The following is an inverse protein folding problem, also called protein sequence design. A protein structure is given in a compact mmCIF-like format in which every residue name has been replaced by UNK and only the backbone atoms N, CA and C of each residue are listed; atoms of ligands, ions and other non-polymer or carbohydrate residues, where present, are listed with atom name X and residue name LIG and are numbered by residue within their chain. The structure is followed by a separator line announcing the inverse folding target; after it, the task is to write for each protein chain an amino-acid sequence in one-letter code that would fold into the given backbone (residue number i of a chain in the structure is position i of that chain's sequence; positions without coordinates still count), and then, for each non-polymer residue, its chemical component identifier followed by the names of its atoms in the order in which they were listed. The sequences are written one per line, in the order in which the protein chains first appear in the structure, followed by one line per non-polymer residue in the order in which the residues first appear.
data_IF_310248047206
#
_entry.id   IF_310248047206
#
_cell.length_a   1.000
_cell.length_b   1.000
_cell.length_c   1.000
_cell.angle_alpha   90.00
_cell.angle_beta   90.00
_cell.angle_gamma   90.00
#
_symmetry.space_group_name_H-M   'P 1'
#
loop_
_entity.id
_entity.type
_entity.pdbx_description
1 polymer ?
#
# COMPACT_ATOMS: atom_id res chain seq x y z
N UNK A 1 -1.50 1.43 -37.60
CA UNK A 1 -0.50 2.16 -36.60
C UNK A 1 -1.50 1.85 -35.40
N UNK A 2 -3.09 2.00 -35.33
CA UNK A 2 -4.07 2.40 -34.36
C UNK A 2 -3.86 0.85 -33.63
N UNK A 3 -3.66 -0.34 -33.72
CA UNK A 3 -4.20 -1.51 -33.26
C UNK A 3 -2.34 -1.59 -32.40
N UNK A 4 -1.10 -1.79 -32.78
CA UNK A 4 -0.03 -1.16 -32.30
C UNK A 4 0.12 -0.46 -31.23
N UNK A 5 -0.69 0.55 -31.36
CA UNK A 5 -0.28 1.78 -30.04
C UNK A 5 -1.32 1.17 -29.08
N UNK A 6 -2.04 0.04 -29.09
CA UNK A 6 -2.97 -0.38 -28.41
C UNK A 6 -2.98 -1.00 -27.39
N UNK A 7 -2.39 -2.52 -28.52
CA UNK A 7 -1.40 -3.17 -27.93
C UNK A 7 -0.15 -2.73 -26.80
N UNK A 8 0.57 -1.88 -27.15
CA UNK A 8 1.46 -1.12 -26.05
C UNK A 8 0.51 -0.39 -24.56
N UNK A 9 -0.12 0.01 -24.66
CA UNK A 9 -1.04 0.88 -23.69
C UNK A 9 -1.61 -0.25 -22.91
N UNK A 10 -2.15 -1.52 -23.22
CA UNK A 10 -2.60 -2.61 -22.45
C UNK A 10 -1.23 -3.12 -22.27
N UNK A 11 -0.32 -3.29 -22.45
CA UNK A 11 0.91 -3.53 -21.75
C UNK A 11 1.51 -3.20 -20.56
N UNK A 12 1.25 -1.63 -20.76
CA UNK A 12 1.40 -0.48 -19.95
C UNK A 12 0.64 -0.59 -18.28
N UNK A 13 -0.36 -1.19 -18.79
CA UNK A 13 -1.67 -1.42 -17.86
C UNK A 13 -1.36 -2.48 -17.21
N UNK A 14 -1.31 -3.47 -18.13
CA UNK A 14 -0.33 -4.65 -17.04
C UNK A 14 0.73 -4.42 -16.16
N UNK A 15 1.35 -3.96 -16.56
CA UNK A 15 2.74 -3.33 -15.74
C UNK A 15 2.39 -3.02 -14.56
N UNK A 16 1.14 -1.65 -14.65
CA UNK A 16 0.73 -0.95 -13.95
C UNK A 16 0.17 -1.70 -13.03
N UNK A 17 -0.77 -2.63 -13.11
CA UNK A 17 -1.35 -3.57 -12.55
C UNK A 17 -0.57 -4.23 -11.46
N UNK A 18 0.61 -4.65 -12.07
CA UNK A 18 1.80 -5.78 -11.24
C UNK A 18 2.27 -4.71 -10.31
N UNK A 19 2.58 -3.29 -10.74
CA UNK A 19 3.29 -2.23 -9.75
C UNK A 19 1.96 -2.16 -8.12
N UNK A 20 0.99 -2.21 -8.79
CA UNK A 20 -0.19 -1.50 -7.64
C UNK A 20 0.09 -3.46 -6.42
N UNK A 21 -0.42 -4.21 -7.09
CA UNK A 21 0.14 -5.35 -6.56
C UNK A 21 1.11 -5.40 -5.46
N UNK A 22 2.54 -4.98 -5.84
CA UNK A 22 3.71 -5.14 -4.77
C UNK A 22 3.86 -3.99 -3.90
N UNK A 23 2.85 -2.84 -4.69
CA UNK A 23 2.90 -1.79 -3.26
C UNK A 23 1.61 -1.64 -2.80
N UNK A 24 0.54 -2.67 -2.80
CA UNK A 24 -0.23 -3.10 -1.63
C UNK A 24 0.41 -4.30 -0.87
N UNK A 25 1.29 -5.48 -1.30
CA UNK A 25 2.15 -6.22 -0.54
C UNK A 25 3.01 -5.28 0.28
N UNK A 26 3.73 -4.75 0.16
CA UNK A 26 4.62 -4.05 0.58
C UNK A 26 3.73 -3.20 1.58
N UNK A 27 2.58 -2.37 1.22
CA UNK A 27 1.84 -1.72 2.51
C UNK A 27 1.69 -2.32 3.79
N UNK A 28 0.86 -3.90 3.21
CA UNK A 28 0.35 -4.98 4.09
C UNK A 28 1.59 -5.29 5.05
N UNK A 29 3.01 -5.85 4.28
CA UNK A 29 4.32 -6.08 5.52
C UNK A 29 4.04 -4.75 5.73
N UNK A 30 4.44 -3.88 5.70
CA UNK A 30 5.09 -2.40 6.84
C UNK A 30 3.42 -2.39 7.82
N UNK A 31 2.10 -2.68 7.55
CA UNK A 31 1.60 -2.60 8.29
C UNK A 31 1.91 -3.75 9.46
N UNK A 32 1.94 -4.69 9.06
CA UNK A 32 1.98 -6.26 10.17
C UNK A 32 3.11 -5.72 11.30
N UNK A 33 4.52 -4.72 10.22
CA UNK A 33 5.54 -4.83 11.11
C UNK A 33 5.19 -3.40 12.29
N UNK A 34 4.39 -2.51 11.85
CA UNK A 34 3.69 -1.40 12.92
C UNK A 34 2.97 -2.05 14.17
N UNK A 35 2.28 -3.14 14.16
CA UNK A 35 1.68 -3.69 14.83
C UNK A 35 2.15 -4.91 15.70
N UNK A 36 3.18 -5.40 15.32
CA UNK A 36 4.55 -6.21 16.28
C UNK A 36 4.60 -5.37 16.86
N UNK A 37 5.31 -4.21 16.38
CA UNK A 37 6.27 -3.04 17.00
C UNK A 37 5.52 -2.53 18.23
N UNK A 38 4.22 -2.02 17.88
CA UNK A 38 3.38 -1.57 19.25
C UNK A 38 2.65 -2.30 20.07
N UNK A 39 2.69 -3.85 19.23
CA UNK A 39 2.91 -4.78 20.57
C UNK A 39 3.11 -4.90 21.09
N UNK A 40 4.78 -5.56 21.01
CA UNK A 40 5.93 -5.19 22.14
C UNK A 40 6.72 -3.95 22.68
N UNK A 41 5.90 -3.06 22.53
CA UNK A 41 5.71 -1.28 22.73
C UNK A 41 4.76 -1.72 24.18
N UNK A 42 3.16 -2.06 24.06
CA UNK A 42 2.36 -1.85 25.40
C UNK A 42 2.81 -3.51 26.33
N UNK A 43 3.21 -4.57 25.45
CA UNK A 43 3.78 -5.27 26.81
C UNK A 43 5.05 -4.79 27.45
N UNK A 44 6.03 -3.95 26.93
CA UNK A 44 6.99 -3.06 28.06
C UNK A 44 6.43 -2.52 28.79
N UNK A 45 5.29 -1.50 28.14
CA UNK A 45 4.94 -0.96 29.37
C UNK A 45 3.69 -1.40 30.78
N UNK A 46 2.98 -2.63 30.13
CA UNK A 46 2.40 -3.72 30.98
C UNK A 46 3.75 -3.96 32.29
N UNK A 47 4.03 -4.46 31.66
CA UNK A 47 5.45 -5.17 32.49
C UNK A 47 6.04 -3.72 33.35
N UNK A 48 6.33 -2.80 32.84
CA UNK A 48 6.85 -1.75 34.18
C UNK A 48 5.66 -1.46 34.66
N UNK A 49 4.51 -1.29 34.36
CA UNK A 49 3.60 -1.24 35.48
C UNK A 49 3.47 -2.38 36.58
N UNK A 50 3.45 -3.51 35.94
CA UNK A 50 3.81 -4.64 37.21
C UNK A 50 5.17 -4.50 38.16
N UNK A 51 5.44 -4.27 37.46
CA UNK A 51 7.46 -4.11 38.21
C UNK A 51 7.07 -3.27 39.46
N UNK A 52 6.47 -1.70 38.97
CA UNK A 52 6.58 -0.96 39.98
C UNK A 52 5.45 -1.09 41.20
N UNK A 53 4.03 -1.85 40.83
CA UNK A 53 2.91 -2.55 41.75
C UNK A 53 3.85 -3.45 42.89
N UNK A 54 5.08 -4.00 42.04
CA UNK A 54 5.83 -5.48 42.92
C UNK A 54 6.49 -4.50 43.84
N UNK A 55 7.40 -3.46 43.19
CA UNK A 55 7.93 -1.97 44.50
C UNK A 55 7.64 -2.22 45.30
N UNK A 56 6.02 -1.42 45.25
CA UNK A 56 5.10 -0.65 46.38
C UNK A 56 4.96 -1.63 46.91
N UNK A 57 4.74 -3.06 46.75
CA UNK A 57 4.10 -4.15 47.41
C UNK A 57 5.56 -4.74 48.63
N UNK A 58 6.94 -4.73 48.22
CA UNK A 58 8.10 -4.69 48.83
C UNK A 58 8.53 -3.58 49.67
N UNK A 59 8.69 -2.71 49.21
CA UNK A 59 8.43 -1.51 50.45
C UNK A 59 7.72 -1.49 51.78
N UNK A 60 6.39 -1.71 51.35
CA UNK A 60 5.06 -1.78 52.08
C UNK A 60 5.73 -2.91 53.42
N UNK A 61 6.63 -3.92 53.05
CA UNK A 61 6.77 -4.86 53.74
C UNK A 61 8.30 -4.50 54.35
N UNK A 62 8.65 -3.82 53.98
CA UNK A 62 10.36 -3.38 54.25
C UNK A 62 11.30 -4.21 53.34
N UNK A 63 12.28 -3.38 52.62
CA UNK A 63 12.88 -3.69 51.54
C UNK A 63 14.58 -2.99 52.23
N UNK A 64 15.56 -4.08 52.23
CA UNK A 64 17.13 -3.76 51.69
C UNK A 64 17.16 -2.71 50.83
N UNK A 65 18.20 -1.93 51.27
CA UNK A 65 19.27 -0.94 50.28
C UNK A 65 19.93 -1.62 48.98
N UNK A 66 19.89 -2.60 49.16
CA UNK A 66 20.54 -3.23 48.04
C UNK A 66 19.60 -3.64 47.19
N UNK A 67 18.23 -4.22 47.53
CA UNK A 67 17.36 -4.65 46.60
C UNK A 67 16.74 -3.22 45.88
N UNK A 68 16.48 -2.18 46.81
CA UNK A 68 16.01 -1.02 46.17
C UNK A 68 16.85 -0.72 45.48
N UNK A 69 18.29 -0.77 45.32
CA UNK A 69 19.05 -0.45 44.12
C UNK A 69 19.15 -1.18 43.07
N UNK A 70 18.66 -2.26 43.15
CA UNK A 70 18.59 -3.23 41.86
C UNK A 70 17.57 -3.11 40.89
N UNK A 71 16.45 -2.64 41.80
CA UNK A 71 15.16 -2.08 41.33
C UNK A 71 15.74 -1.31 40.38
N UNK A 72 16.11 0.23 40.98
CA UNK A 72 16.17 1.50 40.15
C UNK A 72 16.99 1.19 39.08
N UNK A 73 17.99 0.20 39.03
CA UNK A 73 19.31 0.23 38.29
C UNK A 73 18.26 -1.18 36.66
N UNK A 74 17.34 -1.70 37.52
CA UNK A 74 16.68 -2.27 35.88
C UNK A 74 15.41 -1.07 35.83
N UNK A 75 15.05 -1.23 36.77
CA UNK A 75 14.22 0.34 35.97
C UNK A 75 14.28 1.17 34.98
N UNK A 76 15.86 1.52 34.91
CA UNK A 76 16.41 2.49 34.40
C UNK A 76 16.69 1.91 33.00
N UNK A 77 16.91 0.31 32.87
CA UNK A 77 17.31 -0.29 31.68
C UNK A 77 15.87 -0.83 30.92
N UNK A 78 14.64 -0.86 31.37
CA UNK A 78 13.58 -1.00 31.41
C UNK A 78 12.77 0.38 30.56
N UNK A 79 13.34 1.20 31.09
CA UNK A 79 12.53 3.01 30.64
C UNK A 79 13.52 2.93 29.45
N UNK A 80 14.84 2.62 29.28
CA UNK A 80 15.35 3.00 27.89
C UNK A 80 14.77 2.11 26.77
N UNK A 81 14.64 0.56 27.32
CA UNK A 81 14.26 -0.38 26.38
C UNK A 81 12.51 0.27 25.67
N UNK A 82 12.09 0.83 26.71
CA UNK A 82 10.50 1.08 26.48
C UNK A 82 10.67 2.63 25.43
N UNK A 83 11.50 3.15 25.71
CA UNK A 83 12.25 4.27 24.72
C UNK A 83 12.63 4.38 23.47
N UNK A 84 13.51 2.98 23.30
CA UNK A 84 14.27 2.70 22.03
C UNK A 84 12.56 1.60 21.44
N UNK A 85 12.27 0.97 21.82
CA UNK A 85 11.09 0.52 21.00
C UNK A 85 9.66 1.70 20.65
N UNK A 86 9.80 2.39 21.44
CA UNK A 86 8.77 3.91 20.89
C UNK A 86 9.41 4.03 19.80
N UNK A 87 10.93 4.55 19.48
CA UNK A 87 11.54 4.94 18.20
C UNK A 87 11.46 4.05 16.99
N UNK A 88 11.22 2.71 17.37
CA UNK A 88 10.94 1.66 16.71
C UNK A 88 9.48 1.61 15.94
N UNK A 89 8.88 2.01 16.68
CA UNK A 89 6.77 2.11 16.42
C UNK A 89 7.27 3.21 15.15
N UNK A 90 7.81 4.02 15.87
CA UNK A 90 7.53 5.71 15.27
C UNK A 90 8.16 5.39 13.74
N UNK A 91 9.64 4.98 13.65
CA UNK A 91 9.83 4.48 12.44
C UNK A 91 9.21 3.81 11.30
N UNK A 92 8.76 2.43 12.20
CA UNK A 92 7.47 1.69 10.91
C UNK A 92 6.61 2.12 10.73
N UNK A 93 5.72 3.76 11.72
CA UNK A 93 4.61 3.99 10.95
C UNK A 93 5.23 5.27 10.25
N UNK A 94 6.39 5.72 9.95
CA UNK A 94 6.78 6.79 9.18
C UNK A 94 6.49 5.64 7.45
N UNK A 95 7.72 4.28 7.48
CA UNK A 95 7.49 3.54 6.55
C UNK A 95 6.29 3.30 6.24
N UNK A 96 5.31 2.93 7.18
CA UNK A 96 4.12 2.84 6.20
C UNK A 96 3.18 4.00 5.60
N UNK A 97 3.50 5.09 5.93
CA UNK A 97 3.33 6.31 4.92
C UNK A 97 3.83 6.52 4.02
N UNK A 98 5.34 6.20 3.94
CA UNK A 98 5.95 6.07 2.35
C UNK A 98 5.06 4.95 1.90
N UNK A 99 5.24 3.71 2.26
CA UNK A 99 4.57 2.42 1.05
C UNK A 99 2.89 3.18 0.75
N UNK A 100 2.40 3.48 1.89
CA UNK A 100 0.61 3.74 1.32
C UNK A 100 0.99 5.51 0.08
N UNK A 101 2.04 5.84 -0.10
CA UNK A 101 2.17 6.89 -0.79
C UNK A 101 2.52 6.41 -2.74
N UNK A 102 3.65 5.46 -2.14
CA UNK A 102 3.65 4.42 -3.28
C UNK A 102 3.04 3.86 -4.02
N UNK A 103 1.30 3.25 -3.39
CA UNK A 103 0.68 2.80 -3.68
C UNK A 103 -0.11 3.27 -3.79
N UNK A 104 -0.37 4.60 -3.65
CA UNK A 104 -1.57 5.63 -4.37
C UNK A 104 -0.98 6.52 -5.86
N UNK A 105 0.18 6.26 -5.42
CA UNK A 105 0.75 6.92 -7.00
C UNK A 105 0.53 5.66 -7.80
N UNK A 106 1.18 4.16 -7.61
CA UNK A 106 0.66 3.23 -9.09
C UNK A 106 -0.64 2.99 -9.43
N UNK A 107 -1.62 3.36 -8.40
CA UNK A 107 -3.17 3.12 -8.69
C UNK A 107 -3.73 4.43 -9.59
N UNK A 108 -3.45 5.40 -9.16
CA UNK A 108 -3.36 6.60 -10.38
C UNK A 108 -2.59 6.28 -11.39
N UNK A 109 -1.26 6.08 -12.29
CA UNK A 109 -1.25 5.39 -12.70
C UNK A 109 -1.67 4.50 -13.61
N UNK A 110 -1.99 3.55 -13.09
CA UNK A 110 -3.25 2.64 -13.24
C UNK A 110 -4.36 3.04 -14.01
N UNK A 111 -5.13 3.64 -13.34
CA UNK A 111 -6.20 4.63 -13.56
C UNK A 111 -6.09 5.24 -14.75
N UNK A 112 -4.71 5.93 -15.02
CA UNK A 112 -3.95 7.12 -16.41
C UNK A 112 -4.22 6.07 -17.08
N UNK A 113 -3.58 4.65 -17.55
CA UNK A 113 -3.94 3.84 -18.28
C UNK A 113 -5.42 2.78 -18.61
N UNK A 114 -6.08 2.82 -17.87
CA UNK A 114 -7.38 2.56 -18.31
C UNK A 114 -7.88 3.47 -18.51
N UNK A 115 -8.01 4.85 -17.87
CA UNK A 115 -8.45 6.13 -19.41
C UNK A 115 -7.81 6.17 -20.75
N UNK A 116 -7.06 5.96 -21.17
CA UNK A 116 -6.46 5.95 -22.18
C UNK A 116 -6.60 4.77 -23.22
N UNK A 117 -6.75 3.38 -22.49
CA UNK A 117 -7.14 2.14 -23.04
C UNK A 117 -8.65 2.39 -23.72
N UNK A 118 -9.76 2.99 -22.58
CA UNK A 118 -10.97 3.21 -22.89
C UNK A 118 -10.91 4.01 -24.28
N UNK A 119 -10.25 5.31 -23.96
CA UNK A 119 -10.24 6.87 -24.67
C UNK A 119 -9.65 6.01 -26.76
N UNK A 120 -8.65 5.15 -26.22
CA UNK A 120 -8.26 4.24 -27.57
C UNK A 120 -9.42 3.04 -28.15
N UNK A 121 -9.49 2.45 -27.69
CA UNK A 121 -11.10 1.56 -28.04
C UNK A 121 -12.04 2.15 -28.64
N UNK A 122 -12.26 3.74 -28.02
CA UNK A 122 -13.35 4.38 -28.94
C UNK A 122 -13.29 4.63 -30.17
N UNK A 123 -12.16 5.21 -30.32
CA UNK A 123 -11.96 6.11 -31.50
C UNK A 123 -11.23 4.92 -32.47
N UNK A 124 -10.62 3.72 -32.18
CA UNK A 124 -10.94 2.39 -32.71
C UNK A 124 -12.24 2.04 -33.64
N UNK A 125 -12.90 1.78 -33.01
CA UNK A 125 -14.34 1.30 -33.15
C UNK A 125 -15.15 2.90 -33.88
N UNK A 126 -14.21 3.81 -33.66
CA UNK A 126 -15.52 5.18 -34.28
C UNK A 126 -14.58 4.42 -35.98
N UNK A 127 -13.61 4.51 -36.33
CA UNK A 127 -12.85 4.31 -37.13
C UNK A 127 -13.40 3.19 -37.85
N UNK A 128 -13.51 1.94 -37.30
CA UNK A 128 -14.08 0.54 -38.41
C UNK A 128 -15.59 0.77 -38.67
N UNK A 129 -16.41 1.51 -37.58
CA UNK A 129 -17.86 1.86 -37.90
C UNK A 129 -17.89 2.91 -39.33
N UNK A 130 -16.95 3.95 -39.28
CA UNK A 130 -16.95 4.34 -40.45
C UNK A 130 -16.30 3.70 -41.78
N UNK A 131 -15.82 2.66 -41.68
CA UNK A 131 -15.26 2.06 -42.71
C UNK A 131 -16.15 0.59 -43.26
N UNK A 132 -16.78 0.53 -42.12
CA UNK A 132 -18.13 -0.60 -42.91
C UNK A 132 -19.46 0.34 -42.93
N UNK A 133 -19.61 1.33 -42.65
CA UNK A 133 -20.50 2.24 -43.28
C UNK A 133 -20.45 2.59 -45.15
N UNK A 134 -18.72 3.04 -45.21
CA UNK A 134 -18.45 3.18 -46.75
C UNK A 134 -18.52 2.12 -47.62
N UNK A 135 -17.98 0.95 -46.86
CA UNK A 135 -18.28 -0.46 -47.66
C UNK A 135 -19.34 -0.94 -48.09
N UNK A 136 -20.64 -0.43 -47.17
CA UNK A 136 -22.35 -0.57 -47.27
C UNK A 136 -22.84 0.04 -48.43
N UNK A 137 -22.10 1.42 -48.29
CA UNK A 137 -22.39 2.73 -48.98
C UNK A 137 -21.96 2.51 -50.79
N UNK A 138 -20.80 1.73 -50.75
CA UNK A 138 -20.29 1.37 -52.15
C UNK A 138 -21.18 0.32 -52.53
N UNK A 139 -21.28 -0.72 -51.81
CA UNK A 139 -22.31 -1.89 -52.25
C UNK A 139 -23.37 -1.56 -53.14
N UNK A 140 -24.23 -0.69 -52.11
CA UNK A 140 -25.44 -0.16 -52.62
C UNK A 140 -25.40 0.83 -53.89
N UNK A 141 -24.43 1.55 -53.76
CA UNK A 141 -24.54 1.94 -55.49
C UNK A 141 -23.85 0.95 -56.46
N UNK A 142 -23.23 0.16 -56.19
CA UNK A 142 -23.22 -0.84 -57.43
C UNK A 142 -24.34 -1.46 -57.52
N UNK A 143 -25.04 -1.91 -56.82
CA UNK A 143 -26.19 -3.06 -56.65
C UNK A 143 -27.66 -2.16 -57.48
N UNK A 144 -26.97 -0.47 -57.19
CA UNK A 144 -28.12 0.20 -57.91
C UNK A 144 -28.02 0.61 -59.88
N UNK A 145 -26.88 0.43 -59.71
CA UNK A 145 -25.92 0.80 -61.50
C UNK A 145 -26.54 -0.75 -62.28
N UNK A 146 -26.20 -1.41 -61.15
CA UNK A 146 -26.74 -3.13 -62.34
C UNK A 146 -27.89 -3.24 -62.15
N UNK A 147 -28.67 -2.94 -61.82
CA UNK A 147 -30.53 -2.94 -61.95
C UNK A 147 -30.77 -1.50 -62.86
N UNK A 148 -30.04 -0.90 -63.64
CA UNK A 148 -30.39 -0.32 -64.75
C UNK A 148 -29.94 -0.38 -66.12
#
# INVERSE_FOLDING_TARGET
MTTKSNDVLRMLEEIATKEVELATEALAKAMKVVNEAQGKYDMLLEYRKGYQDNLNANLAKGMTAEAYQNFQNFFKKLDHAITGQRDVVTFAEQQVKVHRTLWQESQRKKLSYDVLITRSDKRAAKVEQKRDQKMMDEFATRMTRVKR
#
